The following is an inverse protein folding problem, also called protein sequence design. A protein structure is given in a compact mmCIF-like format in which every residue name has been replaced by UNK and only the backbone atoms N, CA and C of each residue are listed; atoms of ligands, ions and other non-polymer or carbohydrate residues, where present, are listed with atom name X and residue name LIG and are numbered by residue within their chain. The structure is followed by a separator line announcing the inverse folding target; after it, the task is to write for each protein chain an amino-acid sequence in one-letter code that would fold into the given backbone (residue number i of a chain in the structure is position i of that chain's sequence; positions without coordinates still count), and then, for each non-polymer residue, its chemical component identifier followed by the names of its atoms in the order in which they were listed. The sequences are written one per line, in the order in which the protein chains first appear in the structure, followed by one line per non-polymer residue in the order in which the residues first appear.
data_IF_651858788022
#
_entry.id   IF_651858788022
#
_cell.length_a   1.000
_cell.length_b   1.000
_cell.length_c   1.000
_cell.angle_alpha   90.00
_cell.angle_beta   90.00
_cell.angle_gamma   90.00
#
_symmetry.space_group_name_H-M   'P 1'
#
loop_
_entity.id
_entity.type
_entity.pdbx_description
1 polymer ?
#
# COMPACT_ATOMS: atom_id res chain seq x y z
N UNK A 1 -7.45 20.57 -1.76
CA UNK A 1 -7.09 19.35 -0.63
C UNK A 1 -6.82 18.59 -1.88
N UNK A 2 -5.98 17.44 -1.09
CA UNK A 2 -5.76 16.23 -1.90
C UNK A 2 -6.95 15.10 -1.79
N UNK A 3 -7.64 14.68 -3.06
CA UNK A 3 -8.41 13.58 -2.65
C UNK A 3 -7.55 12.30 -2.15
N UNK A 4 -7.91 12.34 -0.59
CA UNK A 4 -7.78 11.28 -0.40
C UNK A 4 -8.78 9.89 -0.99
N UNK A 5 -7.96 8.81 -1.49
CA UNK A 5 -8.84 7.51 -1.94
C UNK A 5 -8.49 6.37 -0.84
N UNK A 6 -9.92 6.28 -1.03
CA UNK A 6 -9.60 4.97 0.21
C UNK A 6 -9.98 3.46 -0.83
N UNK A 7 -8.99 2.43 -0.30
CA UNK A 7 -8.67 0.98 -0.90
C UNK A 7 -9.20 0.32 0.05
N UNK A 8 -9.71 -1.01 -0.16
CA UNK A 8 -10.16 -1.77 0.63
C UNK A 8 -9.35 -3.48 0.23
N UNK A 9 -8.76 -3.40 0.87
CA UNK A 9 -8.02 -5.05 1.02
C UNK A 9 -8.48 -6.23 1.80
N UNK A 10 -8.80 -7.19 1.38
CA UNK A 10 -8.91 -8.66 2.15
C UNK A 10 -8.26 -9.23 2.84
N UNK A 11 -8.40 -9.24 4.12
CA UNK A 11 -7.37 -9.53 4.77
C UNK A 11 -7.23 -11.02 5.19
N UNK A 12 -8.01 -12.09 4.48
CA UNK A 12 -7.52 -13.08 4.34
C UNK A 12 -6.80 -13.50 2.99
N UNK A 13 -7.21 -13.05 2.01
CA UNK A 13 -6.43 -13.48 0.59
C UNK A 13 -5.42 -12.52 0.06
N UNK A 14 -5.64 -11.39 0.35
CA UNK A 14 -4.57 -9.82 0.04
C UNK A 14 -5.09 -9.08 -1.20
N UNK A 15 -6.60 -9.32 -1.52
CA UNK A 15 -7.43 -8.50 -2.00
C UNK A 15 -7.51 -7.20 -2.24
N UNK A 16 -7.31 -6.32 -3.11
CA UNK A 16 -7.28 -4.88 -3.41
C UNK A 16 -8.24 -4.70 -4.44
N UNK A 17 -9.81 -3.51 -3.58
CA UNK A 17 -10.61 -3.10 -4.29
C UNK A 17 -10.88 -1.70 -4.13
N UNK A 18 -11.32 -1.22 -5.24
CA UNK A 18 -11.44 0.63 -5.28
C UNK A 18 -13.13 0.53 -4.47
N UNK A 19 -13.58 -0.29 -4.19
CA UNK A 19 -15.17 -0.66 -4.27
C UNK A 19 -15.63 -1.60 -2.74
N UNK A 20 -16.43 -1.48 -1.82
CA UNK A 20 -16.15 -2.28 -0.83
C UNK A 20 -17.61 -2.79 -1.52
N UNK A 21 -17.77 -4.26 -1.19
CA UNK A 21 -18.38 -5.47 -2.18
C UNK A 21 -19.01 -6.57 -1.14
N UNK A 22 -18.41 -6.03 0.01
CA UNK A 22 -19.46 -7.30 1.02
C UNK A 22 -18.43 -8.72 1.24
N UNK A 23 -18.42 -8.77 0.37
CA UNK A 23 -18.00 -10.42 -0.58
C UNK A 23 -16.57 -10.06 -1.04
N UNK A 24 -15.54 -11.24 -0.40
CA UNK A 24 -14.36 -10.69 -1.18
C UNK A 24 -14.31 -11.80 -2.98
N UNK A 25 -13.98 -11.41 -3.89
CA UNK A 25 -14.63 -12.06 -5.11
C UNK A 25 -13.46 -12.91 -5.13
N UNK A 26 -11.86 -13.02 -4.36
CA UNK A 26 -11.16 -13.91 -4.48
C UNK A 26 -11.37 -15.17 -3.06
N UNK A 27 -11.26 -15.12 -2.44
CA UNK A 27 -11.77 -15.82 -0.88
C UNK A 27 -13.12 -16.26 -1.15
N UNK A 28 -13.81 -15.69 -1.69
CA UNK A 28 -15.32 -15.61 -1.12
C UNK A 28 -15.62 -15.45 0.52
N UNK A 29 -15.03 -14.96 0.72
CA UNK A 29 -15.06 -14.60 2.34
C UNK A 29 -16.15 -13.20 2.24
N UNK A 30 -17.07 -12.93 4.06
CA UNK A 30 -17.68 -12.09 4.14
C UNK A 30 -17.38 -11.08 5.21
N UNK A 31 -17.28 -10.31 5.34
CA UNK A 31 -16.39 -9.08 6.24
C UNK A 31 -14.97 -9.31 6.40
N UNK A 32 -14.23 -9.87 5.61
CA UNK A 32 -12.74 -9.88 5.38
C UNK A 32 -11.93 -8.51 5.08
N UNK A 33 -12.98 -7.60 4.43
CA UNK A 33 -12.47 -6.54 4.10
C UNK A 33 -11.58 -5.40 4.58
N UNK A 34 -10.72 -4.97 4.84
CA UNK A 34 -10.16 -3.88 5.44
C UNK A 34 -9.85 -2.79 4.80
N UNK A 35 -10.73 -1.15 5.53
CA UNK A 35 -10.14 0.32 4.73
C UNK A 35 -8.78 0.90 4.54
N UNK A 36 -8.10 1.04 3.72
CA UNK A 36 -6.99 1.12 4.07
C UNK A 36 -6.84 3.23 3.26
N UNK A 37 -6.14 3.78 3.64
CA UNK A 37 -6.26 5.31 3.14
C UNK A 37 -5.36 5.41 2.62
N UNK A 38 -5.42 5.17 1.45
CA UNK A 38 -4.15 5.40 0.34
C UNK A 38 -4.18 7.01 0.17
N UNK A 39 -3.53 7.85 0.97
CA UNK A 39 -2.48 9.37 0.95
C UNK A 39 -2.25 9.13 -0.74
N UNK A 40 -2.72 9.74 -1.35
CA UNK A 40 -2.21 10.50 -2.82
C UNK A 40 -0.85 10.75 -2.95
N UNK A 41 0.11 10.56 -2.31
CA UNK A 41 1.76 10.63 -2.51
C UNK A 41 1.23 10.32 -4.09
N UNK A 42 2.26 11.77 -4.71
CA UNK A 42 2.40 11.69 -5.90
C UNK A 42 3.44 10.58 -6.56
N UNK A 43 2.98 9.53 -6.42
CA UNK A 43 4.68 8.07 -6.72
C UNK A 43 3.69 7.82 -7.81
N UNK A 44 4.75 7.79 -9.07
CA UNK A 44 5.00 6.99 -9.75
C UNK A 44 3.60 5.66 -10.05
N UNK A 45 3.59 5.18 -11.50
CA UNK A 45 3.04 4.32 -11.82
C UNK A 45 4.21 3.25 -11.55
N UNK A 46 3.57 1.99 -10.99
CA UNK A 46 3.96 0.82 -10.75
C UNK A 46 4.60 0.09 -12.05
N UNK A 47 5.18 0.88 -12.15
CA UNK A 47 6.33 -0.19 -13.10
C UNK A 47 7.40 -0.98 -12.50
N UNK A 48 7.03 -2.27 -13.10
CA UNK A 48 7.29 -3.73 -12.90
C UNK A 48 9.08 -3.18 -12.08
N UNK A 49 9.12 -3.42 -10.76
CA UNK A 49 10.52 -2.60 -10.29
C UNK A 49 11.08 -3.92 -9.92
N UNK A 50 12.26 -4.26 -11.21
CA UNK A 50 13.43 -5.41 -10.95
C UNK A 50 14.30 -4.96 -9.78
N UNK A 51 14.50 -5.75 -9.34
CA UNK A 51 15.40 -5.53 -7.98
C UNK A 51 16.95 -4.97 -8.09
N UNK A 52 17.04 -3.41 -8.08
CA UNK A 52 18.11 -3.26 -7.87
C UNK A 52 17.82 -1.92 -6.59
N UNK A 53 18.66 -2.03 -5.69
CA UNK A 53 19.09 -1.39 -4.69
C UNK A 53 18.41 0.00 -3.98
N UNK A 54 17.36 -0.33 -2.97
CA UNK A 54 17.03 1.05 -2.17
C UNK A 54 17.82 1.15 -0.86
N UNK A 55 19.05 2.02 -1.22
CA UNK A 55 19.82 2.75 -0.10
C UNK A 55 18.99 3.92 0.81
N UNK A 56 18.52 3.53 2.09
CA UNK A 56 18.48 4.39 2.82
C UNK A 56 19.46 5.41 2.90
N UNK A 57 18.48 6.82 2.77
CA UNK A 57 19.97 8.04 3.16
C UNK A 57 19.49 8.44 4.30
N UNK A 58 20.92 8.90 4.93
CA UNK A 58 21.52 9.81 5.83
C UNK A 58 21.09 9.88 7.32
N UNK A 59 21.88 8.85 7.99
CA UNK A 59 22.29 9.91 9.10
C UNK A 59 22.57 9.52 10.56
N UNK A 60 24.03 8.89 10.94
CA UNK A 60 24.28 9.22 12.22
C UNK A 60 25.90 9.74 12.31
N UNK A 61 25.59 11.13 12.13
CA UNK A 61 27.04 12.08 12.44
C UNK A 61 27.39 11.29 13.75
N UNK A 62 28.66 11.42 14.08
CA UNK A 62 29.83 11.54 15.03
C UNK A 62 30.24 10.69 15.75
N UNK A 63 31.38 9.69 15.10
CA UNK A 63 32.88 10.52 16.25
C UNK A 63 34.16 10.09 15.38
N UNK A 64 34.86 11.23 15.65
CA UNK A 64 36.51 11.52 15.23
C UNK A 64 37.06 11.78 16.51
N UNK A 65 37.59 10.74 17.09
CA UNK A 65 38.39 10.86 17.44
C UNK A 65 39.03 8.88 17.87
#
# INVERSE_FOLDING_TARGET
MAKHKIKYICSNCGFESLKWQGKCPHCEEWNTFSEEFVEAKKTAKKQKVKEENIYKLSEVNSHDD
#
